data_IF_333670838121
#
_entry.id   IF_333670838121
#
_cell.length_a   1.000
_cell.length_b   1.000
_cell.length_c   1.000
_cell.angle_alpha   90.00
_cell.angle_beta   90.00
_cell.angle_gamma   90.00
#
_symmetry.space_group_name_H-M   'P 1'
#
loop_
_entity.id
_entity.type
_entity.pdbx_description
1 polymer ?
2 non-polymer ?
#
# COMPACT_ATOMS: atom_id res chain seq x y z
N UNK A 1 -1.45 -8.07 -17.94
CA UNK A 1 -1.90 -9.19 -18.82
C UNK A 1 -2.78 -10.14 -17.98
N UNK A 2 -2.44 -10.34 -16.74
CA UNK A 2 -3.25 -11.24 -15.88
C UNK A 2 -3.37 -10.63 -14.48
N UNK A 3 -3.86 -11.38 -13.52
CA UNK A 3 -3.99 -10.85 -12.13
C UNK A 3 -2.64 -10.27 -11.68
N UNK A 4 -2.03 -9.48 -12.51
CA UNK A 4 -0.73 -8.84 -12.14
C UNK A 4 -0.95 -7.90 -10.94
N UNK A 5 -2.05 -7.17 -10.94
CA UNK A 5 -2.35 -6.25 -9.80
C UNK A 5 -2.44 -7.05 -8.50
N UNK A 6 -2.90 -8.26 -8.57
CA UNK A 6 -3.00 -9.12 -7.36
C UNK A 6 -1.62 -9.40 -6.77
N UNK A 7 -0.70 -9.89 -7.57
CA UNK A 7 0.66 -10.17 -7.05
C UNK A 7 1.27 -8.90 -6.46
N UNK A 8 0.90 -7.76 -6.97
CA UNK A 8 1.45 -6.47 -6.44
C UNK A 8 1.01 -6.30 -4.98
N UNK A 9 -0.25 -6.49 -4.70
CA UNK A 9 -0.75 -6.31 -3.31
C UNK A 9 -0.13 -7.40 -2.41
N UNK A 10 0.29 -8.50 -2.99
CA UNK A 10 0.91 -9.59 -2.17
C UNK A 10 2.27 -9.10 -1.68
N UNK A 11 2.99 -8.38 -2.50
CA UNK A 11 4.32 -7.85 -2.09
C UNK A 11 4.11 -6.87 -0.94
N UNK A 12 3.08 -6.05 -1.04
CA UNK A 12 2.81 -5.05 0.03
C UNK A 12 2.57 -5.80 1.33
N UNK A 13 1.95 -6.96 1.26
CA UNK A 13 1.68 -7.75 2.49
C UNK A 13 3.00 -8.09 3.17
N UNK A 14 4.00 -8.44 2.40
CA UNK A 14 5.32 -8.76 3.00
C UNK A 14 5.88 -7.49 3.65
N UNK A 15 5.56 -6.35 3.10
CA UNK A 15 6.07 -5.07 3.69
C UNK A 15 5.17 -4.68 4.87
N UNK A 16 3.92 -5.07 4.83
CA UNK A 16 2.98 -4.72 5.93
C UNK A 16 3.50 -5.31 7.25
N UNK A 17 3.82 -6.57 7.26
CA UNK A 17 4.36 -7.20 8.50
C UNK A 17 5.66 -6.51 8.91
N UNK A 18 6.47 -6.15 7.95
CA UNK A 18 7.78 -5.50 8.25
C UNK A 18 7.56 -4.20 9.04
N UNK A 19 6.64 -3.38 8.62
CA UNK A 19 6.40 -2.10 9.36
C UNK A 19 5.72 -2.38 10.70
N UNK A 20 5.02 -3.48 10.82
CA UNK A 20 4.35 -3.81 12.10
C UNK A 20 5.35 -4.48 13.04
N UNK A 21 6.53 -4.79 12.54
CA UNK A 21 7.56 -5.45 13.39
C UNK A 21 6.98 -6.73 13.99
N UNK A 22 6.93 -7.79 13.23
CA UNK A 22 6.35 -9.06 13.77
C UNK A 22 7.46 -9.91 14.41
N UNK A 23 8.24 -10.60 13.60
CA UNK A 23 9.32 -11.45 14.17
C UNK A 23 10.60 -10.62 14.33
N UNK A 24 10.82 -9.66 13.47
CA UNK A 24 12.05 -8.83 13.56
C UNK A 24 11.85 -7.73 14.61
N UNK A 25 12.62 -7.77 15.68
CA UNK A 25 12.53 -6.76 16.77
C UNK A 25 12.62 -5.32 16.26
N UNK A 26 13.50 -5.06 15.34
CA UNK A 26 13.64 -3.68 14.80
C UNK A 26 13.30 -3.68 13.31
N UNK A 27 12.91 -2.55 12.78
CA UNK A 27 12.57 -2.50 11.33
C UNK A 27 12.77 -1.07 10.80
N UNK A 28 13.06 -0.94 9.54
CA UNK A 28 13.27 0.42 8.95
C UNK A 28 12.06 0.77 8.07
N UNK A 29 11.81 2.03 7.87
CA UNK A 29 10.65 2.45 7.03
C UNK A 29 11.07 2.42 5.55
N UNK A 30 10.25 1.85 4.71
CA UNK A 30 10.60 1.79 3.26
C UNK A 30 9.51 2.50 2.45
N UNK A 31 9.54 3.80 2.40
CA UNK A 31 8.50 4.55 1.62
C UNK A 31 8.65 4.22 0.13
N UNK A 32 9.86 4.17 -0.36
CA UNK A 32 10.07 3.86 -1.81
C UNK A 32 9.28 2.61 -2.19
N UNK A 33 9.47 1.53 -1.48
CA UNK A 33 8.75 0.27 -1.80
C UNK A 33 7.25 0.58 -2.04
N UNK A 34 6.61 1.20 -1.07
CA UNK A 34 5.17 1.54 -1.24
C UNK A 34 5.01 2.44 -2.45
N UNK A 35 5.85 3.42 -2.59
CA UNK A 35 5.74 4.33 -3.77
C UNK A 35 5.92 3.51 -5.05
N UNK A 36 6.84 2.59 -5.06
CA UNK A 36 7.07 1.76 -6.29
C UNK A 36 5.72 1.21 -6.77
N UNK A 37 5.32 0.08 -6.26
CA UNK A 37 4.02 -0.52 -6.68
C UNK A 37 3.01 0.59 -6.96
N UNK A 38 3.12 1.68 -6.24
CA UNK A 38 2.13 2.79 -6.39
C UNK A 38 2.02 3.21 -7.86
N UNK A 39 3.12 3.55 -8.47
CA UNK A 39 3.08 4.00 -9.90
C UNK A 39 2.80 2.82 -10.83
N UNK A 40 3.41 1.69 -10.58
CA UNK A 40 3.18 0.51 -11.44
C UNK A 40 1.69 0.15 -11.41
N UNK A 41 1.08 0.21 -10.27
CA UNK A 41 -0.37 -0.13 -10.18
C UNK A 41 -1.17 0.91 -10.96
N UNK A 42 -0.83 2.16 -10.79
CA UNK A 42 -1.57 3.24 -11.52
C UNK A 42 -1.68 2.86 -12.99
N UNK A 43 -0.61 2.40 -13.57
CA UNK A 43 -0.66 1.98 -15.01
C UNK A 43 -1.77 0.96 -15.19
N UNK A 44 -1.66 -0.17 -14.54
CA UNK A 44 -2.71 -1.22 -14.67
C UNK A 44 -4.10 -0.60 -14.45
N UNK A 45 -4.18 0.34 -13.54
CA UNK A 45 -5.51 0.97 -13.23
C UNK A 45 -6.06 1.62 -14.52
N UNK A 46 -5.23 2.35 -15.21
CA UNK A 46 -5.68 3.01 -16.47
C UNK A 46 -6.16 1.94 -17.45
N UNK A 47 -5.48 0.83 -17.49
CA UNK A 47 -5.87 -0.26 -18.43
C UNK A 47 -7.10 -0.99 -17.86
N UNK A 48 -7.44 -0.72 -16.63
CA UNK A 48 -8.63 -1.39 -16.02
C UNK A 48 -9.85 -0.47 -16.19
N UNK A 49 -9.64 0.72 -16.69
CA UNK A 49 -10.77 1.66 -16.92
C UNK A 49 -11.47 2.00 -15.60
N UNK A 50 -10.73 2.39 -14.59
CA UNK A 50 -11.39 2.75 -13.29
C UNK A 50 -10.57 3.84 -12.60
N UNK A 51 -11.20 4.57 -11.70
CA UNK A 51 -10.54 5.68 -10.95
C UNK A 51 -9.30 5.24 -10.19
N UNK A 52 -8.30 6.09 -10.14
CA UNK A 52 -7.04 5.75 -9.43
C UNK A 52 -7.34 5.55 -7.95
N UNK A 53 -8.13 6.40 -7.37
CA UNK A 53 -8.46 6.27 -5.93
C UNK A 53 -9.31 5.01 -5.71
N UNK A 54 -9.24 4.44 -4.54
CA UNK A 54 -10.03 3.21 -4.27
C UNK A 54 -10.03 2.91 -2.77
N UNK A 55 -10.91 3.56 -2.05
CA UNK A 55 -11.03 3.37 -0.57
C UNK A 55 -11.24 1.89 -0.23
N UNK A 56 -12.33 1.33 -0.69
CA UNK A 56 -12.57 -0.12 -0.45
C UNK A 56 -11.23 -0.80 -0.15
N UNK A 57 -10.33 -0.77 -1.09
CA UNK A 57 -8.99 -1.39 -0.88
C UNK A 57 -8.41 -0.86 0.44
N UNK A 58 -8.43 0.43 0.63
CA UNK A 58 -7.89 1.01 1.88
C UNK A 58 -8.68 0.45 3.08
N UNK A 59 -9.97 0.32 2.93
CA UNK A 59 -10.79 -0.25 4.05
C UNK A 59 -10.36 -1.69 4.29
N UNK A 60 -10.16 -2.44 3.23
CA UNK A 60 -9.72 -3.86 3.36
C UNK A 60 -8.42 -3.92 4.15
N UNK A 61 -7.50 -3.02 3.86
CA UNK A 61 -6.20 -3.01 4.59
C UNK A 61 -6.45 -2.70 6.07
N UNK A 62 -7.33 -1.77 6.35
CA UNK A 62 -7.61 -1.40 7.77
C UNK A 62 -7.92 -2.67 8.57
N UNK A 63 -8.76 -3.53 8.03
CA UNK A 63 -9.09 -4.79 8.74
C UNK A 63 -7.88 -5.71 8.74
N UNK A 64 -7.05 -5.62 7.72
CA UNK A 64 -5.84 -6.50 7.63
C UNK A 64 -4.84 -6.10 8.72
N UNK A 65 -4.58 -4.83 8.86
CA UNK A 65 -3.61 -4.37 9.90
C UNK A 65 -4.13 -4.73 11.30
N UNK A 66 -5.41 -4.58 11.54
CA UNK A 66 -5.96 -4.90 12.89
C UNK A 66 -5.66 -6.35 13.25
N UNK A 67 -5.77 -7.25 12.30
CA UNK A 67 -5.52 -8.70 12.59
C UNK A 67 -4.03 -8.89 12.95
N UNK A 68 -3.14 -8.39 12.15
CA UNK A 68 -1.69 -8.54 12.46
C UNK A 68 -1.36 -7.75 13.73
N UNK A 69 -2.05 -6.67 13.96
CA UNK A 69 -1.78 -5.83 15.16
C UNK A 69 -1.94 -6.67 16.43
N UNK A 70 -3.05 -7.34 16.57
CA UNK A 70 -3.27 -8.18 17.78
C UNK A 70 -2.25 -9.34 17.77
N UNK A 71 -1.91 -9.84 16.62
CA UNK A 71 -0.96 -10.99 16.55
C UNK A 71 0.34 -10.68 17.30
N UNK A 72 1.12 -9.76 16.79
CA UNK A 72 2.43 -9.45 17.45
C UNK A 72 2.20 -8.49 18.63
N UNK A 73 0.96 -8.18 18.91
CA UNK A 73 0.67 -7.26 20.06
C UNK A 73 1.73 -6.18 20.15
N UNK A 74 2.18 -5.67 19.05
CA UNK A 74 3.19 -4.58 19.09
C UNK A 74 2.50 -3.25 19.43
N UNK A 75 1.36 -3.01 18.86
CA UNK A 75 0.63 -1.74 19.15
C UNK A 75 -0.81 -1.82 18.64
N UNK A 76 -1.48 -0.70 18.54
CA UNK A 76 -2.89 -0.72 18.05
C UNK A 76 -3.15 0.48 17.15
N UNK A 77 -3.66 1.55 17.69
CA UNK A 77 -3.96 2.76 16.88
C UNK A 77 -2.67 3.31 16.23
N UNK A 78 -1.59 3.34 16.94
CA UNK A 78 -0.33 3.87 16.35
C UNK A 78 -0.01 3.15 15.04
N UNK A 79 -0.18 1.86 15.01
CA UNK A 79 0.14 1.10 13.77
C UNK A 79 -0.78 1.53 12.62
N UNK A 80 -2.06 1.61 12.88
CA UNK A 80 -3.02 1.99 11.80
C UNK A 80 -2.71 3.41 11.29
N UNK A 81 -2.44 4.32 12.18
CA UNK A 81 -2.14 5.72 11.74
C UNK A 81 -0.93 5.74 10.79
N UNK A 82 0.06 4.91 11.04
CA UNK A 82 1.25 4.90 10.16
C UNK A 82 0.90 4.41 8.74
N UNK A 83 0.11 3.37 8.64
CA UNK A 83 -0.26 2.85 7.30
C UNK A 83 -0.96 3.95 6.48
N UNK A 84 -1.88 4.65 7.08
CA UNK A 84 -2.58 5.74 6.35
C UNK A 84 -1.56 6.68 5.72
N UNK A 85 -0.51 7.00 6.44
CA UNK A 85 0.53 7.90 5.90
C UNK A 85 1.15 7.27 4.64
N UNK A 86 1.37 5.97 4.66
CA UNK A 86 1.94 5.28 3.47
C UNK A 86 0.97 5.37 2.28
N UNK A 87 -0.29 5.22 2.54
CA UNK A 87 -1.30 5.29 1.44
C UNK A 87 -1.34 6.72 0.87
N UNK A 88 -1.31 7.70 1.72
CA UNK A 88 -1.34 9.12 1.23
C UNK A 88 -0.27 9.31 0.16
N UNK A 89 0.95 9.07 0.50
CA UNK A 89 2.06 9.26 -0.49
C UNK A 89 1.86 8.28 -1.65
N UNK A 90 1.13 7.22 -1.43
CA UNK A 90 0.88 6.23 -2.52
C UNK A 90 -0.11 6.85 -3.51
N UNK A 91 -1.16 7.44 -3.02
CA UNK A 91 -2.16 8.09 -3.92
C UNK A 91 -1.54 9.34 -4.56
N UNK A 92 -1.02 10.21 -3.74
CA UNK A 92 -0.39 11.46 -4.25
C UNK A 92 0.46 11.19 -5.49
N UNK A 93 1.50 10.41 -5.36
CA UNK A 93 2.41 10.18 -6.51
C UNK A 93 1.72 9.32 -7.58
N UNK A 94 0.72 8.58 -7.21
CA UNK A 94 0.00 7.75 -8.21
C UNK A 94 -0.61 8.67 -9.27
N UNK A 95 -1.37 9.64 -8.85
CA UNK A 95 -2.01 10.58 -9.82
C UNK A 95 -0.93 11.39 -10.55
N UNK A 96 0.05 11.85 -9.84
CA UNK A 96 1.14 12.65 -10.49
C UNK A 96 1.90 11.76 -11.48
N UNK A 97 2.10 10.51 -11.14
CA UNK A 97 2.83 9.57 -12.04
C UNK A 97 2.04 9.40 -13.34
N UNK A 98 0.78 9.06 -13.23
CA UNK A 98 -0.04 8.85 -14.47
C UNK A 98 -0.13 10.16 -15.27
N UNK A 99 -0.24 11.27 -14.59
CA UNK A 99 -0.32 12.59 -15.30
C UNK A 99 1.01 12.89 -16.00
N UNK A 100 2.11 12.55 -15.37
CA UNK A 100 3.43 12.85 -15.99
C UNK A 100 3.66 11.96 -17.22
N UNK A 101 3.01 10.83 -17.28
CA UNK A 101 3.18 9.94 -18.47
C UNK A 101 2.29 10.47 -19.61
N UNK A 102 1.18 11.07 -19.28
CA UNK A 102 0.28 11.61 -20.35
C UNK A 102 0.96 12.80 -21.04
N UNK A 103 1.78 13.52 -20.32
CA UNK A 103 2.48 14.70 -20.92
C UNK A 103 3.38 14.25 -22.07
N UNK A 104 4.19 13.27 -21.81
CA UNK A 104 5.11 12.74 -22.85
C UNK A 104 4.28 12.03 -23.92
X LIG B 1 -3.10 1.24 -2.95
X LIG B 1 -4.41 0.56 -2.58
X LIG B 1 -5.55 0.94 -3.18
X LIG B 1 -5.74 2.25 -3.93
X LIG B 1 -6.42 3.13 -3.05
X LIG B 1 -4.40 2.94 -4.30
X LIG B 1 -3.40 2.75 -3.14
X LIG B 1 -3.80 2.42 -5.47
X LIG B 1 -3.13 1.15 -5.55
X LIG B 1 -2.39 0.83 -4.26
X LIG B 1 -1.98 0.93 -1.95
X LIG B 1 -1.09 1.79 -1.78
X LIG B 1 -1.98 -0.15 -1.34
X LIG B 1 -4.11 0.03 -5.89
X LIG B 1 -3.77 -1.16 -5.98
X LIG B 1 -5.28 0.40 -6.07
X LIG B 1 -4.37 -0.23 -1.84
X LIG B 1 -6.41 0.29 -3.16
X LIG B 1 -6.36 2.10 -4.82
X LIG B 1 -7.34 2.86 -3.09
X LIG B 1 -4.61 3.99 -4.49
X LIG B 1 -2.49 3.31 -3.34
X LIG B 1 -3.76 3.18 -2.21
X LIG B 1 -2.44 1.19 -6.39
X LIG B 1 -2.20 -0.25 -4.23
X LIG B 1 -1.37 1.18 -4.32
#
# INVERSE_FOLDING_TARGET
MIEKLAEIRKKIDEIDNKILKARWPWAEKLIAERNSLAKDVAEIKNQLGIPINDPEREKYIYDRIRKLCKEHNVDENIGIKIFQRLIEHNKALQKQYLEETLEH
TSA C1 C2 C3 C4 O5 C5 C6 O7 C8 C9 C10 O1 O2 C11 O3 O4 H2 H3 H4 HO5 H5 H61 H62 H8 H91 H92
#
